data_IF_223350984977
#
_entry.id   IF_223350984977
#
_cell.length_a   1.000
_cell.length_b   1.000
_cell.length_c   1.000
_cell.angle_alpha   90.00
_cell.angle_beta   90.00
_cell.angle_gamma   90.00
#
_symmetry.space_group_name_H-M   'P 1'
#
loop_
_entity.id
_entity.type
_entity.pdbx_description
1 polymer ?
#
# COMPACT_ATOMS: atom_id res chain seq x y z
N UNK A 1 30.05 14.61 -3.33
CA UNK A 1 29.46 14.51 -2.20
C UNK A 1 28.08 15.12 -2.46
N UNK A 2 26.93 14.10 -2.26
CA UNK A 2 25.87 14.91 -3.11
C UNK A 2 25.24 15.64 -1.48
N UNK A 3 25.19 16.74 -1.65
CA UNK A 3 24.35 17.95 -1.04
C UNK A 3 22.82 17.42 -0.74
N UNK A 4 22.63 16.35 0.56
CA UNK A 4 21.35 16.35 0.80
C UNK A 4 20.34 17.80 1.42
N UNK A 5 19.66 18.65 0.45
CA UNK A 5 19.13 19.90 0.76
C UNK A 5 17.72 19.29 1.61
N UNK A 6 17.37 19.81 2.78
CA UNK A 6 16.32 18.73 3.61
C UNK A 6 15.06 20.04 2.54
N UNK A 7 14.16 19.49 2.58
CA UNK A 7 12.79 19.42 1.52
C UNK A 7 11.72 20.85 2.34
N UNK A 8 11.91 21.80 1.46
CA UNK A 8 11.40 22.58 2.22
C UNK A 8 9.59 22.30 1.99
N UNK A 9 8.95 21.84 2.81
CA UNK A 9 7.86 21.44 2.98
C UNK A 9 6.63 22.53 3.12
N UNK A 10 5.59 22.34 2.23
CA UNK A 10 4.87 23.66 2.28
C UNK A 10 3.39 22.91 2.34
N UNK A 11 2.42 23.37 3.07
CA UNK A 11 1.12 23.02 3.14
C UNK A 11 0.15 24.18 2.69
N UNK A 12 -0.51 23.98 1.93
CA UNK A 12 -1.32 24.72 0.90
C UNK A 12 -2.60 24.42 1.26
N UNK A 13 -3.92 25.35 1.91
CA UNK A 13 -5.01 25.07 2.17
C UNK A 13 -5.69 26.11 1.42
N UNK A 14 -6.74 25.20 0.64
CA UNK A 14 -7.39 26.19 -0.10
C UNK A 14 -8.75 26.73 0.56
N UNK A 15 -9.16 26.13 1.77
CA UNK A 15 -10.06 26.64 2.93
C UNK A 15 -8.83 27.35 3.78
N UNK A 16 -9.93 28.18 4.31
CA UNK A 16 -9.26 28.71 5.70
C UNK A 16 -8.68 27.85 6.45
N UNK A 17 -7.38 28.22 7.56
CA UNK A 17 -6.71 27.42 8.29
C UNK A 17 -6.38 28.26 9.70
N UNK A 18 -6.84 27.61 10.93
CA UNK A 18 -7.01 28.35 11.99
C UNK A 18 -5.70 29.14 12.21
N UNK A 19 -5.29 30.54 13.32
CA UNK A 19 -4.02 30.42 13.69
C UNK A 19 -3.25 29.75 14.62
N UNK A 20 -3.78 29.25 15.59
CA UNK A 20 -3.22 28.25 16.52
C UNK A 20 -2.96 26.84 15.47
N UNK A 21 -3.52 26.51 14.38
CA UNK A 21 -2.75 25.44 13.69
C UNK A 21 -1.66 25.58 12.76
N UNK A 22 -2.27 27.14 12.30
CA UNK A 22 -0.91 27.62 11.15
C UNK A 22 0.73 27.94 12.16
N UNK A 23 0.24 28.31 12.96
CA UNK A 23 1.47 28.65 14.06
C UNK A 23 1.90 27.17 14.61
N UNK A 24 1.34 26.50 14.92
CA UNK A 24 1.94 24.74 14.82
C UNK A 24 2.75 23.88 14.03
N UNK A 25 2.71 24.50 13.10
CA UNK A 25 2.90 24.03 11.94
C UNK A 25 4.24 24.37 11.61
N UNK A 26 4.21 26.10 11.81
CA UNK A 26 4.85 27.19 11.62
C UNK A 26 6.58 26.51 12.54
N UNK A 27 5.78 26.12 13.87
CA UNK A 27 7.13 25.72 14.77
C UNK A 27 8.08 24.40 14.28
N UNK A 28 6.90 23.61 13.72
CA UNK A 28 7.50 22.36 12.80
C UNK A 28 8.37 22.53 11.69
N UNK A 29 8.41 23.77 10.96
CA UNK A 29 9.39 24.18 10.33
C UNK A 29 8.81 23.93 9.08
N UNK A 30 7.30 24.19 8.99
CA UNK A 30 6.33 23.74 7.64
C UNK A 30 5.99 25.67 7.11
N UNK A 31 5.81 25.67 6.20
CA UNK A 31 5.39 26.81 5.45
C UNK A 31 3.82 26.38 5.09
N UNK A 32 3.02 27.55 5.64
CA UNK A 32 1.68 27.89 5.60
C UNK A 32 1.54 28.72 3.94
N UNK A 33 0.52 28.21 3.60
CA UNK A 33 -0.08 28.86 2.15
C UNK A 33 -1.73 28.90 2.38
N UNK A 34 -2.22 29.78 2.28
CA UNK A 34 -3.83 29.91 2.76
C UNK A 34 -4.02 30.60 3.50
N UNK A 35 -5.36 31.20 3.54
CA UNK A 35 -5.93 32.45 4.49
C UNK A 35 -5.91 31.92 6.08
N UNK A 36 -5.05 32.59 6.57
CA UNK A 36 -4.99 32.35 8.03
C UNK A 36 -6.43 32.97 9.26
N UNK A 37 -7.31 32.42 9.67
CA UNK A 37 -8.74 32.62 10.21
C UNK A 37 -8.15 32.71 11.72
N UNK A 38 -8.35 33.96 12.63
CA UNK A 38 -7.82 34.09 13.61
C UNK A 38 -9.37 33.17 14.77
N UNK A 39 -8.83 32.42 15.47
CA UNK A 39 -10.21 31.24 16.09
C UNK A 39 -11.06 32.68 16.95
N UNK A 40 -11.85 33.58 16.85
CA UNK A 40 -12.34 34.91 17.91
C UNK A 40 -12.52 33.67 19.27
N UNK A 41 -11.92 34.88 20.06
CA UNK A 41 -12.62 34.15 21.63
C UNK A 41 -13.83 34.08 22.20
N UNK A 42 -15.05 34.19 21.02
CA UNK A 42 -16.14 34.17 21.12
C UNK A 42 -16.40 32.52 21.64
N UNK A 43 -15.43 31.47 22.04
CA UNK A 43 -16.10 30.21 22.37
C UNK A 43 -15.75 30.46 23.93
N UNK A 44 -14.86 31.07 24.42
CA UNK A 44 -13.93 30.89 26.01
C UNK A 44 -14.83 31.44 26.33
N UNK A 45 -16.28 32.77 27.22
CA UNK A 45 -16.95 33.17 27.56
C UNK A 45 -18.53 32.66 27.86
N UNK A 46 -18.79 31.70 28.88
CA UNK A 46 -20.50 31.96 28.89
C UNK A 46 -21.20 32.52 30.02
N UNK A 47 -21.14 33.74 29.67
CA UNK A 47 -21.32 34.76 30.51
C UNK A 47 -22.70 35.25 29.73
N UNK A 48 -24.12 35.36 30.19
CA UNK A 48 -25.29 35.69 30.83
C UNK A 48 -26.02 37.20 29.75
N UNK A 49 -26.66 36.67 28.46
CA UNK A 49 -27.56 37.62 28.77
C UNK A 49 -29.10 37.45 29.15
N UNK A 50 -29.52 38.16 29.68
CA UNK A 50 -31.02 38.05 30.06
C UNK A 50 -31.58 38.98 29.14
N UNK A 51 -33.06 38.64 29.33
CA UNK A 51 -33.61 39.00 27.37
C UNK A 51 -34.19 40.54 28.03
N UNK A 52 -34.25 41.45 27.06
CA UNK A 52 -34.83 42.61 27.31
C UNK A 52 -35.84 42.54 26.02
N UNK A 53 -37.10 42.29 26.65
CA UNK A 53 -37.89 42.83 26.03
C UNK A 53 -38.41 44.52 25.33
N UNK A 54 -37.80 44.46 23.73
CA UNK A 54 -38.66 46.06 23.35
C UNK A 54 -39.06 45.61 22.18
N UNK A 55 -40.64 45.28 21.82
CA UNK A 55 -40.80 45.70 20.34
C UNK A 55 -40.94 46.76 19.54
N UNK A 56 -40.19 46.57 18.71
CA UNK A 56 -40.58 47.20 17.30
C UNK A 56 -40.48 46.44 15.76
N UNK A 57 -41.40 46.80 15.22
CA UNK A 57 -41.70 46.11 13.65
C UNK A 57 -41.09 46.81 13.01
N UNK A 58 -39.94 46.45 12.26
CA UNK A 58 -39.32 46.04 10.64
C UNK A 58 -39.31 45.28 10.14
N UNK A 59 -39.70 45.49 8.73
CA UNK A 59 -39.36 44.30 8.01
C UNK A 59 -38.24 44.86 6.89
N UNK A 60 -37.02 43.66 7.35
CA UNK A 60 -35.92 43.55 7.01
C UNK A 60 -35.35 42.31 6.28
N UNK A 61 -34.34 41.80 5.41
CA UNK A 61 -34.54 40.60 4.81
C UNK A 61 -34.29 39.48 5.85
N UNK A 62 -34.81 38.78 5.12
CA UNK A 62 -34.49 37.49 5.75
C UNK A 62 -33.12 36.82 6.22
N UNK A 63 -32.53 37.30 7.37
CA UNK A 63 -31.64 36.55 7.53
C UNK A 63 -31.38 35.25 7.64
N UNK A 64 -30.82 34.12 7.59
CA UNK A 64 -30.78 32.61 7.36
C UNK A 64 -30.83 32.50 8.67
N UNK A 65 -31.58 31.88 9.15
CA UNK A 65 -31.53 31.58 10.68
C UNK A 65 -30.21 30.24 10.75
N UNK A 66 -28.95 30.82 10.87
CA UNK A 66 -27.95 29.77 11.43
C UNK A 66 -28.86 28.62 13.14
N UNK A 67 -28.58 27.70 12.51
CA UNK A 67 -29.25 26.44 13.92
C UNK A 67 -28.34 26.61 14.03
N UNK A 68 -28.53 26.95 15.75
CA UNK A 68 -27.11 26.28 16.84
C UNK A 68 -27.10 24.79 16.94
N UNK A 69 -25.86 24.64 16.06
CA UNK A 69 -25.59 22.93 15.97
C UNK A 69 -25.23 22.93 17.84
N UNK A 70 -25.68 22.03 18.19
CA UNK A 70 -25.75 21.87 19.63
C UNK A 70 -24.30 20.97 19.92
N UNK A 71 -23.23 21.66 20.86
CA UNK A 71 -21.91 21.09 21.03
C UNK A 71 -22.27 19.45 21.02
N UNK A 72 -23.19 18.92 21.18
CA UNK A 72 -23.35 17.40 21.62
C UNK A 72 -23.35 17.06 20.35
N UNK A 73 -24.44 17.48 19.39
CA UNK A 73 -24.42 17.30 17.77
C UNK A 73 -23.36 16.94 16.96
N UNK A 74 -22.41 18.16 17.72
CA UNK A 74 -20.35 18.22 16.89
C UNK A 74 -19.96 17.12 17.13
N UNK A 75 -19.69 17.01 18.52
CA UNK A 75 -19.02 16.05 19.06
C UNK A 75 -19.52 14.49 18.50
N UNK A 76 -20.52 14.34 18.31
CA UNK A 76 -21.28 12.86 18.01
C UNK A 76 -21.35 12.74 16.40
N UNK A 77 -21.19 13.98 15.65
CA UNK A 77 -21.21 13.87 14.33
C UNK A 77 -19.34 13.87 13.82
N UNK A 78 -18.90 14.00 14.96
CA UNK A 78 -16.80 13.71 14.42
C UNK A 78 -16.70 12.74 15.27
N UNK A 79 -17.56 12.26 16.56
CA UNK A 79 -17.48 10.81 17.07
C UNK A 79 -16.72 9.80 15.52
N UNK A 80 -15.69 9.35 15.44
CA UNK A 80 -14.41 8.39 15.04
C UNK A 80 -16.04 7.61 14.79
N UNK A 81 -16.02 6.88 13.72
CA UNK A 81 -17.49 5.44 13.94
C UNK A 81 -16.28 4.22 14.88
N UNK A 82 -16.76 3.78 15.60
CA UNK A 82 -16.30 3.12 16.35
C UNK A 82 -16.06 1.51 15.65
N UNK A 83 -16.11 1.41 14.24
CA UNK A 83 -16.13 0.39 13.60
C UNK A 83 -15.93 0.84 11.94
N UNK A 84 -14.49 1.30 11.68
CA UNK A 84 -14.42 1.56 10.64
C UNK A 84 -14.58 0.36 10.62
N UNK A 85 -15.74 -0.27 9.43
CA UNK A 85 -15.30 -1.54 8.29
C UNK A 85 -14.00 -0.87 7.43
N UNK A 86 -13.13 -1.65 7.53
CA UNK A 86 -12.01 -1.36 6.43
C UNK A 86 -12.35 -3.14 5.85
N UNK A 87 -12.70 -2.53 4.66
CA UNK A 87 -12.91 -3.39 3.80
C UNK A 87 -11.65 -4.36 3.32
N UNK A 88 -11.60 -5.17 4.30
CA UNK A 88 -10.01 -5.77 4.27
C UNK A 88 -9.91 -6.53 2.94
N UNK A 89 -8.98 -5.87 2.30
CA UNK A 89 -9.26 -6.16 0.63
C UNK A 89 -8.99 -8.05 0.80
N UNK A 90 -9.60 -9.07 0.79
CA UNK A 90 -9.95 -10.78 0.63
C UNK A 90 -9.16 -11.03 -0.60
N UNK A 91 -8.73 -10.16 -2.00
CA UNK A 91 -8.42 -10.67 -2.47
C UNK A 91 -6.97 -10.84 -2.79
N UNK A 92 -5.78 -11.72 -3.37
CA UNK A 92 -4.66 -11.37 -3.28
C UNK A 92 -4.13 -11.96 -4.64
N UNK A 93 -3.61 -10.68 -5.82
CA UNK A 93 -2.90 -11.55 -6.57
C UNK A 93 -1.47 -12.37 -6.36
N UNK A 94 -1.01 -13.10 -7.16
CA UNK A 94 0.02 -13.73 -6.79
C UNK A 94 1.09 -13.07 -8.40
N UNK A 95 2.33 -12.10 -8.10
CA UNK A 95 3.52 -12.42 -9.06
C UNK A 95 4.24 -13.21 -9.07
N UNK A 96 4.72 -13.66 -10.41
CA UNK A 96 5.68 -15.12 -10.04
C UNK A 96 7.13 -14.88 -9.09
N UNK A 97 7.44 -13.33 -8.37
CA UNK A 97 8.36 -13.72 -7.49
C UNK A 97 8.05 -13.77 -6.33
N UNK A 98 6.51 -13.69 -6.33
CA UNK A 98 6.06 -14.37 -5.13
C UNK A 98 5.52 -15.72 -4.83
N UNK A 99 5.72 -16.64 -6.17
CA UNK A 99 5.54 -17.91 -6.38
C UNK A 99 6.68 -18.44 -6.04
N UNK A 100 7.81 -17.59 -7.14
CA UNK A 100 9.25 -18.43 -6.93
C UNK A 100 9.93 -18.05 -5.21
N UNK A 101 9.49 -17.08 -4.42
CA UNK A 101 9.57 -17.36 -3.05
C UNK A 101 9.04 -17.91 -2.08
N UNK A 102 7.67 -18.67 -2.22
CA UNK A 102 7.00 -19.23 -1.49
C UNK A 102 7.12 -20.56 -1.29
N UNK A 103 7.94 -20.94 -2.60
CA UNK A 103 8.48 -22.48 -3.08
C UNK A 103 10.04 -22.56 -2.78
N UNK A 104 10.63 -21.51 -2.51
CA UNK A 104 12.26 -21.86 -3.04
C UNK A 104 12.53 -22.42 -1.70
N UNK A 105 13.56 -23.15 -1.72
CA UNK A 105 14.81 -24.09 -0.56
C UNK A 105 14.98 -23.06 0.31
N UNK A 106 15.64 -22.05 0.37
CA UNK A 106 15.63 -21.12 0.94
C UNK A 106 14.80 -21.01 2.10
N UNK A 107 13.41 -20.53 1.80
CA UNK A 107 12.26 -20.24 2.60
C UNK A 107 11.86 -22.07 3.57
N UNK A 108 12.45 -22.94 3.34
CA UNK A 108 12.50 -24.19 4.01
C UNK A 108 13.53 -24.68 4.37
N UNK A 109 14.47 -23.60 5.22
CA UNK A 109 15.84 -24.43 5.87
C UNK A 109 17.26 -24.72 4.83
N UNK A 110 16.86 -24.51 3.29
CA UNK A 110 17.96 -24.08 2.61
C UNK A 110 18.98 -23.13 3.22
N UNK A 111 18.63 -22.12 3.81
CA UNK A 111 19.20 -20.62 4.42
C UNK A 111 20.82 -21.21 4.62
N UNK A 112 20.95 -22.36 5.20
CA UNK A 112 22.46 -22.14 5.79
C UNK A 112 23.49 -22.59 4.99
N UNK A 113 22.87 -23.25 3.68
CA UNK A 113 24.23 -23.32 2.59
C UNK A 113 24.76 -21.55 2.11
N UNK A 114 26.34 -22.01 1.55
CA UNK A 114 26.66 -20.76 0.81
C UNK A 114 27.14 -21.53 -0.03
N UNK A 115 26.52 -20.19 -1.46
CA UNK A 115 26.14 -20.77 -2.52
C UNK A 115 27.66 -19.98 -3.37
N UNK A 116 27.72 -20.70 -4.70
CA UNK A 116 28.97 -19.71 -5.18
C UNK A 116 28.67 -18.77 -6.25
N UNK A 117 27.19 -18.35 -6.16
CA UNK A 117 26.74 -17.30 -6.73
C UNK A 117 26.42 -15.99 -5.09
N UNK A 118 26.98 -15.23 -5.03
CA UNK A 118 27.28 -13.95 -3.78
C UNK A 118 25.51 -13.74 -3.81
N UNK A 119 24.79 -13.21 -4.37
CA UNK A 119 23.17 -13.10 -4.37
C UNK A 119 22.67 -14.00 -4.04
N UNK A 120 22.94 -15.81 -3.82
CA UNK A 120 22.04 -16.22 -3.26
C UNK A 120 22.22 -16.48 -1.91
N UNK A 121 24.07 -16.52 -1.97
CA UNK A 121 24.16 -16.29 -0.18
C UNK A 121 23.97 -15.29 0.59
N UNK A 122 24.06 -14.52 0.01
CA UNK A 122 23.22 -13.00 0.48
C UNK A 122 21.62 -13.22 0.70
N UNK A 123 20.64 -13.78 -0.10
CA UNK A 123 19.26 -14.09 0.16
C UNK A 123 19.26 -15.11 1.30
N UNK A 124 20.20 -16.26 1.50
CA UNK A 124 20.12 -17.01 2.62
C UNK A 124 20.52 -16.65 4.09
N UNK A 125 21.21 -15.73 3.59
CA UNK A 125 21.30 -14.89 4.97
C UNK A 125 20.99 -13.99 5.47
N UNK A 126 19.58 -13.37 4.07
CA UNK A 126 18.73 -12.55 4.68
C UNK A 126 17.87 -13.30 5.31
N UNK A 127 17.23 -14.69 4.61
CA UNK A 127 16.63 -15.25 5.53
C UNK A 127 16.70 -16.15 6.78
N UNK A 128 17.80 -16.23 6.97
CA UNK A 128 18.58 -16.13 8.33
C UNK A 128 17.89 -15.29 9.85
N UNK A 129 18.11 -13.76 9.02
CA UNK A 129 17.71 -13.04 9.79
C UNK A 129 16.61 -12.57 10.18
N UNK A 130 15.65 -13.20 8.93
CA UNK A 130 14.42 -12.63 8.70
C UNK A 130 13.78 -13.64 7.44
N UNK A 131 12.88 -14.84 8.50
CA UNK A 131 12.30 -15.62 7.87
C UNK A 131 10.86 -14.68 6.94
N UNK A 132 11.42 -15.24 5.50
CA UNK A 132 9.77 -14.25 4.62
C UNK A 132 8.54 -15.07 4.57
N UNK A 133 8.74 -16.57 4.62
CA UNK A 133 7.45 -17.19 4.56
C UNK A 133 6.26 -17.29 5.45
N UNK A 134 6.29 -16.93 6.88
CA UNK A 134 5.64 -16.61 8.12
C UNK A 134 4.95 -15.24 7.87
N UNK A 135 5.73 -14.75 7.07
CA UNK A 135 4.86 -13.09 6.20
C UNK A 135 4.00 -13.27 5.30
N UNK A 136 4.57 -14.02 4.16
CA UNK A 136 3.21 -14.71 3.21
C UNK A 136 2.31 -15.14 3.81
N UNK A 137 2.54 -16.29 4.46
CA UNK A 137 1.13 -16.79 5.14
C UNK A 137 0.22 -16.15 5.56
N UNK A 138 1.30 -15.50 6.72
CA UNK A 138 -0.17 -14.20 7.80
C UNK A 138 -0.60 -13.62 6.78
N UNK A 139 -0.13 -13.04 5.20
CA UNK A 139 -0.69 -12.07 4.56
C UNK A 139 -1.82 -12.78 3.93
N UNK A 140 -1.44 -14.28 3.28
CA UNK A 140 -2.64 -14.49 2.67
C UNK A 140 -3.51 -15.61 3.56
N UNK A 141 -3.54 -15.23 4.62
CA UNK A 141 -4.16 -16.13 5.52
C UNK A 141 -5.96 -15.83 5.14
N UNK A 142 -6.71 -16.32 5.40
CA UNK A 142 -8.22 -16.49 5.01
C UNK A 142 -8.64 -15.22 3.82
N UNK A 143 -7.94 -15.53 2.39
CA UNK A 143 -8.30 -14.71 1.70
C UNK A 143 -7.67 -15.04 0.52
N UNK A 144 -8.54 -15.31 -0.43
CA UNK A 144 -8.50 -15.53 -1.75
C UNK A 144 -7.80 -15.40 -2.96
N UNK A 145 -6.69 -16.47 -3.06
CA UNK A 145 -5.44 -16.31 -4.03
C UNK A 145 -5.79 -16.38 -5.18
N UNK A 146 -4.83 -15.65 -6.23
CA UNK A 146 -5.60 -15.47 -7.53
C UNK A 146 -3.94 -15.06 -8.17
N UNK A 147 -3.47 -15.82 -9.19
CA UNK A 147 -2.59 -15.74 -10.33
C UNK A 147 -3.03 -15.61 -11.65
N UNK A 148 -2.70 -14.67 -12.72
CA UNK A 148 -2.96 -14.96 -14.39
C UNK A 148 -2.54 -16.11 -14.24
N UNK A 149 -2.92 -16.28 -15.76
CA UNK A 149 -2.20 -17.50 -16.30
C UNK A 149 -1.40 -17.60 -17.37
N UNK A 150 -0.39 -16.04 -17.81
CA UNK A 150 1.22 -16.26 -18.05
C UNK A 150 1.74 -16.03 -16.97
N UNK A 151 1.47 -15.88 -15.87
CA UNK A 151 2.20 -16.00 -14.62
C UNK A 151 2.70 -16.78 -13.86
N UNK A 152 1.50 -17.72 -14.37
CA UNK A 152 1.48 -19.75 -13.97
C UNK A 152 2.54 -19.79 -14.52
N UNK A 153 2.16 -19.80 -15.79
CA UNK A 153 3.11 -20.31 -17.16
C UNK A 153 4.30 -20.13 -17.01
N UNK A 154 4.72 -18.74 -16.98
CA UNK A 154 5.86 -18.44 -16.89
C UNK A 154 6.94 -18.83 -15.46
N UNK A 155 5.94 -18.74 -14.23
CA UNK A 155 6.33 -19.34 -13.00
C UNK A 155 7.02 -21.00 -13.43
N UNK A 156 6.02 -21.08 -14.20
CA UNK A 156 6.60 -23.22 -14.10
C UNK A 156 7.51 -23.20 -15.03
N UNK A 157 7.85 -22.66 -16.38
CA UNK A 157 9.03 -22.57 -17.09
C UNK A 157 10.25 -22.41 -16.49
N UNK A 158 10.22 -21.37 -15.25
CA UNK A 158 10.86 -20.96 -14.60
C UNK A 158 11.30 -22.44 -13.59
N UNK A 159 10.56 -23.48 -13.12
CA UNK A 159 10.63 -24.11 -12.25
C UNK A 159 11.39 -25.23 -12.56
N UNK A 160 10.49 -25.49 -14.34
CA UNK A 160 11.51 -26.81 -15.12
C UNK A 160 12.94 -26.27 -15.67
N UNK A 161 13.15 -25.42 -15.57
CA UNK A 161 14.56 -25.26 -15.54
C UNK A 161 15.64 -24.92 -14.38
N UNK A 162 14.77 -24.25 -13.36
CA UNK A 162 15.86 -24.16 -12.16
C UNK A 162 15.52 -24.87 -10.92
N UNK A 163 14.62 -25.16 -11.19
CA UNK A 163 13.68 -25.84 -9.63
C UNK A 163 14.19 -27.06 -9.55
N UNK A 164 14.46 -27.44 -8.03
CA UNK A 164 14.80 -28.67 -7.48
C UNK A 164 13.60 -30.09 -7.25
N UNK A 165 13.31 -30.90 -6.98
CA UNK A 165 12.41 -31.79 -6.46
C UNK A 165 11.77 -31.48 -5.36
N UNK A 166 11.86 -30.91 -4.42
CA UNK A 166 11.03 -30.52 -3.39
C UNK A 166 10.52 -28.95 -3.85
N UNK A 167 10.93 -28.09 -4.49
CA UNK A 167 10.93 -26.84 -4.71
C UNK A 167 9.04 -26.95 -6.18
N UNK A 168 9.50 -28.17 -6.71
CA UNK A 168 8.00 -28.81 -7.36
C UNK A 168 7.36 -29.06 -6.70
N UNK A 169 7.13 -29.89 -5.69
CA UNK A 169 6.60 -30.47 -5.22
C UNK A 169 5.66 -29.11 -4.39
N UNK A 170 6.30 -28.54 -3.69
CA UNK A 170 5.38 -27.39 -3.21
C UNK A 170 4.94 -26.73 -3.81
N UNK A 171 5.75 -26.55 -5.39
CA UNK A 171 4.91 -25.26 -6.20
C UNK A 171 3.32 -26.10 -6.81
N UNK A 172 3.36 -27.90 -6.88
CA UNK A 172 2.32 -28.43 -7.24
C UNK A 172 1.13 -28.34 -6.21
N UNK A 173 1.17 -27.99 -4.80
CA UNK A 173 0.66 -28.10 -3.55
C UNK A 173 0.31 -26.52 -3.72
N UNK A 174 0.91 -25.94 -4.09
CA UNK A 174 0.51 -23.75 -3.81
C UNK A 174 -0.50 -23.72 -5.06
N UNK A 175 -0.13 -24.29 -6.29
CA UNK A 175 -1.38 -23.99 -7.50
C UNK A 175 -2.44 -24.80 -7.48
N UNK A 176 -2.67 -25.69 -6.40
CA UNK A 176 -3.83 -26.28 -5.94
C UNK A 176 -4.97 -25.44 -5.07
N UNK A 177 -3.96 -24.29 -4.60
CA UNK A 177 -4.66 -23.15 -3.80
C UNK A 177 -4.92 -21.60 -4.36
N UNK A 178 -4.69 -21.59 -5.45
CA UNK A 178 -4.61 -20.51 -6.23
C UNK A 178 -5.93 -20.92 -7.77
N UNK A 179 -6.71 -19.45 -8.16
CA UNK A 179 -7.67 -19.81 -8.43
C UNK A 179 -6.83 -19.01 -9.71
N UNK A 180 -6.99 -19.77 -10.52
CA UNK A 180 -6.00 -19.12 -12.31
C UNK A 180 -6.89 -18.67 -13.06
N UNK A 181 -6.66 -17.76 -13.34
CA UNK A 181 -7.61 -16.69 -14.06
C UNK A 181 -6.56 -15.93 -15.56
N UNK A 182 -7.87 -15.62 -16.65
CA UNK A 182 -7.05 -15.37 -17.83
C UNK A 182 -6.80 -13.79 -17.47
N UNK A 183 -5.37 -13.84 -18.84
CA UNK A 183 -5.16 -12.53 -18.33
C UNK A 183 -5.94 -11.24 -19.04
N UNK A 184 -5.82 -10.51 -18.05
CA UNK A 184 -6.78 -8.99 -18.16
C UNK A 184 -6.46 -8.01 -17.01
N UNK A 185 -5.01 -7.39 -17.63
CA UNK A 185 -4.96 -5.96 -17.51
C UNK A 185 -5.57 -5.00 -17.57
N UNK A 186 -5.81 -4.02 -16.70
CA UNK A 186 -6.88 -3.06 -16.66
C UNK A 186 -5.99 -1.75 -17.09
N UNK A 187 -7.72 -1.35 -17.85
CA UNK A 187 -7.16 0.06 -18.45
C UNK A 187 -5.78 1.00 -18.32
N UNK A 188 -5.97 1.48 -16.65
CA UNK A 188 -4.79 1.68 -16.43
C UNK A 188 -3.31 1.68 -16.44
N UNK A 189 -3.06 0.50 -16.04
CA UNK A 189 -1.77 -0.68 -16.55
C UNK A 189 -1.54 -0.41 -18.01
N UNK A 190 -2.39 -0.69 -18.78
CA UNK A 190 -2.29 -0.13 -20.17
C UNK A 190 -1.65 1.02 -20.74
N UNK A 191 -1.75 1.96 -19.86
CA UNK A 191 -1.33 3.42 -20.22
C UNK A 191 -0.02 3.73 -19.84
N UNK A 192 0.40 2.48 -19.09
CA UNK A 192 2.54 2.66 -18.71
C UNK A 192 2.97 2.71 -19.75
N UNK A 193 4.08 3.24 -20.27
CA UNK A 193 5.14 3.56 -21.12
C UNK A 193 6.09 2.71 -20.38
N UNK A 194 5.90 1.54 -21.32
CA UNK A 194 7.25 0.33 -21.20
C UNK A 194 8.64 1.43 -21.24
N UNK A 195 9.23 0.76 -20.08
CA UNK A 195 10.97 0.67 -20.07
C UNK A 195 11.77 -0.58 -19.17
N UNK A 196 12.84 0.26 -18.91
CA UNK A 196 13.99 -1.16 -18.60
C UNK A 196 13.21 -1.34 -16.94
N UNK A 197 11.83 -1.11 -16.49
CA UNK A 197 11.50 -1.65 -15.19
C UNK A 197 9.99 -1.76 -15.45
N UNK A 198 9.27 -1.23 -16.55
CA UNK A 198 8.20 -1.77 -16.44
C UNK A 198 7.87 -2.93 -18.09
N UNK A 199 7.73 -3.77 -17.76
CA UNK A 199 7.98 -5.10 -19.11
C UNK A 199 6.34 -5.14 -18.98
N UNK A 200 6.45 -5.76 -20.54
CA UNK A 200 4.67 -6.38 -20.52
C UNK A 200 4.22 -7.49 -19.61
N UNK A 201 5.11 -8.56 -19.01
CA UNK A 201 4.86 -9.21 -18.28
C UNK A 201 4.51 -8.13 -16.73
N UNK A 202 5.15 -7.65 -16.83
CA UNK A 202 4.92 -7.00 -15.26
C UNK A 202 3.56 -6.08 -15.46
N UNK A 203 3.23 -5.46 -16.62
CA UNK A 203 1.63 -4.77 -16.96
C UNK A 203 0.98 -5.80 -16.91
N UNK A 204 0.74 -6.81 -17.46
CA UNK A 204 -0.17 -7.71 -17.54
C UNK A 204 -0.39 -8.41 -15.84
N UNK A 205 0.27 -8.67 -15.36
CA UNK A 205 0.20 -9.69 -13.99
C UNK A 205 -0.41 -8.26 -12.86
N UNK A 206 0.08 -7.28 -13.15
CA UNK A 206 -0.35 -6.60 -11.82
C UNK A 206 -1.64 -5.52 -12.50
N UNK A 207 -1.70 -5.75 -13.80
CA UNK A 207 -2.94 -5.60 -14.16
C UNK A 207 -4.11 -6.10 -14.15
N UNK A 208 -3.97 -7.19 -14.32
CA UNK A 208 -4.96 -8.40 -14.21
C UNK A 208 -5.00 -8.18 -12.82
N UNK A 209 -4.29 -8.37 -11.65
CA UNK A 209 -4.23 -8.33 -10.19
C UNK A 209 -5.25 -6.65 -9.95
N UNK A 210 -5.11 -5.70 -10.69
CA UNK A 210 -5.98 -4.29 -10.09
C UNK A 210 -7.72 -5.02 -10.76
N UNK A 211 -7.39 -5.20 -12.07
CA UNK A 211 -8.78 -5.53 -12.78
C UNK A 211 -9.83 -6.20 -11.76
N UNK A 212 -9.14 -7.40 -10.77
CA UNK A 212 -9.82 -8.52 -9.69
C UNK A 212 -9.86 -7.59 -8.53
N UNK A 213 -9.35 -6.33 -8.44
CA UNK A 213 -9.54 -5.29 -7.14
C UNK A 213 -8.95 -6.05 -6.02
N UNK A 214 -7.72 -7.20 -6.60
CA UNK A 214 -6.91 -7.45 -5.24
C UNK A 214 -5.34 -6.61 -5.18
N UNK A 215 -4.99 -7.38 -3.96
CA UNK A 215 -3.46 -6.62 -3.87
C UNK A 215 -2.62 -7.61 -4.30
N UNK A 216 -1.70 -7.11 -4.57
CA UNK A 216 -0.43 -7.83 -5.80
C UNK A 216 0.21 -8.00 -4.93
N UNK A 217 0.78 -9.48 -4.43
CA UNK A 217 1.82 -9.67 -3.79
C UNK A 217 3.60 -9.94 -4.78
N UNK A 218 4.22 -9.32 -4.28
CA UNK A 218 5.16 -9.00 -5.32
C UNK A 218 6.80 -8.78 -4.14
N UNK A 219 7.83 -9.09 -5.23
CA UNK A 219 9.48 -8.55 -4.95
C UNK A 219 9.59 -7.63 -5.55
N UNK A 220 9.29 -7.02 -6.96
CA UNK A 220 9.58 -6.61 -8.10
C UNK A 220 9.13 -4.93 -7.33
N UNK A 221 9.74 -4.73 -6.21
CA UNK A 221 9.91 -3.14 -6.04
C UNK A 221 9.86 -2.10 -7.37
N UNK A 222 10.52 -2.80 -7.74
CA UNK A 222 11.40 -1.88 -9.13
C UNK A 222 9.99 -1.31 -9.86
N UNK A 223 9.29 -2.35 -10.60
CA UNK A 223 8.11 -2.01 -11.24
C UNK A 223 7.29 -0.92 -10.53
N UNK A 224 7.01 -1.52 -9.26
CA UNK A 224 6.08 -0.67 -8.40
C UNK A 224 6.53 0.66 -8.25
N UNK A 225 7.77 0.81 -8.13
CA UNK A 225 8.07 2.70 -8.00
C UNK A 225 8.23 3.16 -9.44
N UNK A 226 8.28 2.80 -10.86
CA UNK A 226 8.26 2.95 -11.61
C UNK A 226 7.18 3.47 -12.25
N UNK A 227 6.09 2.23 -11.83
CA UNK A 227 4.75 2.78 -12.25
C UNK A 227 3.94 3.80 -11.91
N UNK A 228 4.43 3.97 -10.54
CA UNK A 228 3.88 4.80 -9.50
C UNK A 228 4.20 6.27 -9.63
N UNK A 229 5.83 6.67 -10.56
CA UNK A 229 6.38 7.30 -10.82
C UNK A 229 5.63 8.25 -12.13
N UNK A 230 4.80 6.93 -12.81
CA UNK A 230 4.00 7.55 -13.83
C UNK A 230 2.69 8.01 -13.68
N UNK A 231 2.35 7.86 -12.33
CA UNK A 231 1.02 8.40 -12.03
C UNK A 231 0.19 7.17 -12.04
N UNK A 232 0.67 6.07 -11.90
CA UNK A 232 -0.29 4.67 -11.64
C UNK A 232 0.25 3.97 -10.21
N UNK A 233 -0.65 4.27 -9.21
CA UNK A 233 -0.17 3.35 -7.78
C UNK A 233 -1.22 2.17 -7.91
N UNK A 234 -0.72 0.91 -7.41
CA UNK A 234 -1.16 -0.37 -7.32
C UNK A 234 -1.19 -0.58 -6.17
N UNK A 235 -2.17 -1.75 -5.78
CA UNK A 235 -2.45 -1.88 -4.04
C UNK A 235 -1.34 -3.43 -4.14
N UNK A 236 -0.05 -3.07 -3.43
CA UNK A 236 0.30 -3.98 -3.62
C UNK A 236 0.95 -4.01 -1.99
N UNK A 237 1.62 -5.88 -1.70
CA UNK A 237 2.94 -6.22 -0.77
C UNK A 237 3.81 -6.98 -1.21
N UNK A 238 4.89 -5.77 -0.47
CA UNK A 238 5.84 -6.27 -1.23
C UNK A 238 6.71 -6.65 0.12
N UNK A 239 7.50 -7.63 -0.27
CA UNK A 239 8.21 -8.93 0.45
C UNK A 239 9.50 -9.03 -0.28
N UNK A 240 10.89 -9.79 0.84
CA UNK A 240 11.67 -9.94 -0.18
C UNK A 240 12.11 -10.72 -0.92
N UNK A 241 12.77 -11.21 -1.60
CA UNK A 241 12.90 -11.90 -2.70
C UNK A 241 13.65 -13.46 -2.08
N UNK A 242 13.61 -14.98 -2.52
CA UNK A 242 13.68 -15.71 -2.93
C UNK A 242 14.61 -16.13 -3.89
N UNK A 243 15.55 -16.83 -4.54
CA UNK A 243 15.37 -17.87 -5.69
C UNK A 243 15.50 -19.30 -5.30
N UNK A 244 15.05 -19.93 -6.25
CA UNK A 244 14.83 -21.29 -6.87
C UNK A 244 16.64 -21.96 -6.59
N UNK A 245 16.76 -22.26 -5.18
CA UNK A 245 18.28 -22.87 -5.13
C UNK A 245 18.42 -23.93 -4.39
N UNK A 246 17.55 -25.32 -4.61
CA UNK A 246 17.42 -26.83 -4.16
C UNK A 246 18.48 -26.69 -5.19
N UNK A 247 18.27 -26.82 -6.32
CA UNK A 247 19.54 -27.80 -7.54
C UNK A 247 21.00 -27.44 -7.63
N UNK A 248 20.96 -26.51 -6.72
CA UNK A 248 22.25 -25.67 -6.52
C UNK A 248 23.18 -26.20 -4.66
N UNK A 249 22.28 -26.67 -4.48
CA UNK A 249 22.49 -27.11 -2.69
C UNK A 249 24.13 -27.97 -2.85
N UNK A 250 23.26 -28.88 -4.21
CA UNK A 250 24.65 -30.03 -3.94
C UNK A 250 26.44 -29.68 -4.71
N UNK A 251 26.19 -28.51 -4.72
CA UNK A 251 27.26 -27.47 -5.10
C UNK A 251 27.94 -26.54 -4.32
N UNK A 252 26.99 -26.54 -3.26
CA UNK A 252 26.87 -25.15 -2.33
C UNK A 252 27.73 -25.90 -0.78
N UNK A 253 28.90 -25.37 -0.04
CA UNK A 253 29.40 -25.71 1.32
C UNK A 253 28.49 -25.20 2.63
#
# INVERSE_FOLDING_TARGET
PVQYSNPHIIFAFYNSVSSPMAEKLKEMGISVRGDIVAVNALLDHPEELQPSESESDDEGPELLQVTRVDRENILASVAFPTEIKVDVCKRVNLDITTLITYVSALSYGGCHFIFKEKVLTEQAEQERKEQVLPQLEAFMKDKELFACESAVKDFQSILDTLGGPGERERATVLIKRINVVPDQPSERALRLVASSKINSRSLTIFGTGDTLKAITMTANSGFVRAANNQGVKFSVFIHQPRALTESKEALAT
#
